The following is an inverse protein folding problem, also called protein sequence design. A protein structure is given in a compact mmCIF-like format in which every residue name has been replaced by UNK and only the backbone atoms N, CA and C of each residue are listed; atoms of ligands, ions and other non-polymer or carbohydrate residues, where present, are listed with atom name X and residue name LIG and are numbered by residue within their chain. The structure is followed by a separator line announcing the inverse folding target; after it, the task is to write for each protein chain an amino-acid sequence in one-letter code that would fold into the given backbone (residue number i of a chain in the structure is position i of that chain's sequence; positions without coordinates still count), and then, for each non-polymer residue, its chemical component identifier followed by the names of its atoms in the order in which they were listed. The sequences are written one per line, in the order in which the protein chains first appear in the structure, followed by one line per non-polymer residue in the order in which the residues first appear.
data_IF_925930526494
#
_entry.id   IF_925930526494
#
_cell.length_a   1.000
_cell.length_b   1.000
_cell.length_c   1.000
_cell.angle_alpha   90.00
_cell.angle_beta   90.00
_cell.angle_gamma   90.00
#
_symmetry.space_group_name_H-M   'P 1'
#
loop_
_entity.id
_entity.type
_entity.pdbx_description
1 polymer ?
#
# COMPACT_ATOMS: atom_id res chain seq x y z
N UNK A 1 -11.53 -70.15 0.82
CA UNK A 1 -12.41 -68.89 1.70
C UNK A 1 -11.16 -68.14 1.69
N UNK A 2 -11.15 -66.68 1.06
CA UNK A 2 -10.17 -65.98 1.08
C UNK A 2 -10.27 -64.93 2.22
N UNK A 3 -9.59 -64.82 3.66
CA UNK A 3 -9.66 -64.18 4.95
C UNK A 3 -9.17 -62.80 4.25
N UNK A 4 -9.80 -61.56 4.38
CA UNK A 4 -9.33 -60.51 3.58
C UNK A 4 -9.07 -59.96 5.11
N UNK A 5 -7.30 -59.53 5.40
CA UNK A 5 -7.30 -58.63 6.46
C UNK A 5 -7.21 -56.79 6.47
N UNK A 6 -8.53 -56.46 6.95
CA UNK A 6 -8.36 -55.09 6.61
C UNK A 6 -7.29 -54.17 7.68
N UNK A 7 -6.71 -53.54 7.30
CA UNK A 7 -5.56 -52.98 7.56
C UNK A 7 -6.14 -50.88 8.20
N UNK A 8 -6.13 -51.34 9.39
CA UNK A 8 -6.87 -49.75 9.77
C UNK A 8 -5.18 -49.09 10.13
N UNK A 9 -4.91 -48.18 9.42
CA UNK A 9 -3.82 -46.90 9.72
C UNK A 9 -5.00 -46.15 10.24
N UNK A 10 -4.34 -46.03 11.57
CA UNK A 10 -5.01 -44.74 12.14
C UNK A 10 -3.61 -43.65 11.50
N UNK A 11 -3.82 -42.40 10.42
CA UNK A 11 -2.87 -41.25 10.61
C UNK A 11 -3.01 -40.44 11.67
N UNK A 12 -2.76 -40.39 12.55
CA UNK A 12 -2.41 -39.34 13.58
C UNK A 12 -2.19 -37.91 12.76
N UNK A 13 -2.93 -37.18 12.47
CA UNK A 13 -3.04 -35.91 12.01
C UNK A 13 -2.42 -35.17 13.23
N UNK A 14 -1.20 -34.70 13.34
CA UNK A 14 -0.77 -33.75 13.98
C UNK A 14 -1.27 -32.85 13.66
N UNK A 15 -2.22 -32.05 14.15
CA UNK A 15 -2.55 -30.80 14.00
C UNK A 15 -1.50 -29.87 14.89
N UNK A 16 -0.39 -29.65 14.18
CA UNK A 16 0.70 -28.57 14.59
C UNK A 16 -0.53 -27.44 14.54
N UNK A 17 -0.43 -26.68 15.57
CA UNK A 17 -1.24 -25.15 15.67
C UNK A 17 0.04 -24.34 15.09
N UNK A 18 -0.43 -24.41 13.56
CA UNK A 18 0.28 -22.86 12.84
C UNK A 18 -0.14 -21.89 14.09
N UNK A 19 0.63 -20.81 14.36
CA UNK A 19 0.39 -19.90 15.50
C UNK A 19 0.33 -19.10 14.12
N UNK A 20 -1.20 -18.70 13.94
CA UNK A 20 -1.35 -18.26 12.59
C UNK A 20 -1.26 -16.44 12.47
N UNK A 21 -0.29 -15.94 11.52
CA UNK A 21 0.31 -15.09 11.17
C UNK A 21 -0.78 -14.21 10.67
N UNK A 22 -1.34 -13.27 11.73
CA UNK A 22 -2.04 -11.98 11.48
C UNK A 22 -1.78 -11.09 10.17
N UNK A 23 -2.28 -10.73 9.21
CA UNK A 23 -1.72 -9.58 8.70
C UNK A 23 -2.92 -9.02 7.91
N UNK A 24 -2.71 -7.99 7.41
CA UNK A 24 -3.36 -6.84 6.95
C UNK A 24 -3.00 -6.11 5.51
N UNK A 25 -3.66 -6.16 4.47
CA UNK A 25 -3.47 -6.22 3.05
C UNK A 25 -3.68 -5.15 2.95
N UNK A 26 -3.21 -4.60 2.17
CA UNK A 26 -3.45 -3.02 1.32
C UNK A 26 -4.00 -3.03 -0.54
N UNK A 27 -5.09 -3.14 -0.84
CA UNK A 27 -5.80 -3.54 -1.88
C UNK A 27 -5.89 -2.39 -2.42
N UNK A 28 -5.30 -1.87 -3.67
CA UNK A 28 -6.02 -1.26 -4.90
C UNK A 28 -7.11 -1.56 -5.42
N UNK A 29 -8.31 -0.77 -5.67
CA UNK A 29 -9.30 -0.98 -6.27
C UNK A 29 -9.72 0.29 -7.54
N UNK A 30 -10.60 -0.47 -8.19
CA UNK A 30 -10.79 0.34 -9.63
C UNK A 30 -12.30 0.13 -9.37
N UNK A 31 -13.23 1.41 -9.25
CA UNK A 31 -14.84 0.87 -9.67
C UNK A 31 -15.50 0.19 -8.85
N UNK A 32 -15.09 0.10 -7.08
CA UNK A 32 -15.05 -0.77 -5.88
C UNK A 32 -14.77 -2.47 -6.52
N UNK A 33 -14.17 -2.52 -7.53
CA UNK A 33 -13.43 -3.54 -7.41
C UNK A 33 -12.20 -4.12 -7.13
N UNK A 34 -11.46 -4.86 -7.09
CA UNK A 34 -9.60 -5.37 -6.80
C UNK A 34 -9.26 -5.08 -8.17
N UNK A 35 -8.36 -4.15 -8.27
CA UNK A 35 -7.46 -3.81 -9.23
C UNK A 35 -6.86 -4.76 -9.67
N UNK A 36 -6.74 -4.80 -11.21
CA UNK A 36 -5.91 -5.91 -11.47
C UNK A 36 -5.34 -4.90 -12.88
N UNK A 37 -4.29 -5.07 -12.75
CA UNK A 37 -2.79 -4.32 -13.67
C UNK A 37 -3.50 -4.98 -15.06
N UNK A 38 -2.70 -4.16 -16.06
CA UNK A 38 -3.13 -3.79 -17.38
C UNK A 38 -4.55 -4.59 -17.88
N UNK A 39 -5.45 -4.52 -17.10
CA UNK A 39 -7.10 -4.43 -17.60
C UNK A 39 -7.54 -2.99 -17.93
N UNK A 40 -8.70 -3.38 -18.56
CA UNK A 40 -8.76 -1.54 -18.91
C UNK A 40 -10.49 -2.04 -18.34
N UNK A 41 -10.79 -1.21 -18.16
CA UNK A 41 -12.05 -0.56 -16.96
C UNK A 41 -13.13 0.56 -17.84
N UNK A 42 -14.42 0.59 -17.09
CA UNK A 42 -15.58 0.64 -18.06
C UNK A 42 -14.63 2.23 -18.67
N UNK A 43 -14.46 2.97 -18.37
CA UNK A 43 -14.50 4.57 -18.79
C UNK A 43 -12.92 4.73 -19.91
N UNK A 44 -12.04 3.42 -20.34
CA UNK A 44 -11.36 2.48 -20.95
C UNK A 44 -10.07 3.11 -20.51
N UNK A 45 -9.87 3.33 -18.97
CA UNK A 45 -8.85 3.57 -18.48
C UNK A 45 -7.41 2.07 -18.34
N UNK A 46 -6.90 2.57 -18.05
CA UNK A 46 -6.00 1.15 -17.94
C UNK A 46 -4.68 1.51 -17.07
N UNK A 47 -5.05 1.25 -16.02
CA UNK A 47 -3.39 1.22 -14.82
C UNK A 47 -2.40 0.13 -15.07
N UNK A 48 -1.32 0.38 -15.30
CA UNK A 48 0.15 -0.57 -15.79
C UNK A 48 1.22 -0.23 -14.47
N UNK A 49 1.28 0.06 -13.50
CA UNK A 49 2.18 0.65 -12.26
C UNK A 49 1.21 1.22 -10.92
N UNK A 50 1.24 1.02 -9.65
CA UNK A 50 1.00 1.52 -8.94
C UNK A 50 1.74 1.03 -7.48
N UNK A 51 2.77 1.85 -7.35
CA UNK A 51 4.20 1.42 -6.24
C UNK A 51 3.88 2.51 -4.94
N UNK A 52 3.96 2.32 -3.74
CA UNK A 52 3.87 3.66 -2.88
C UNK A 52 4.55 2.91 -1.50
N UNK A 53 5.16 3.86 -0.61
CA UNK A 53 5.72 3.61 0.43
C UNK A 53 4.68 3.65 1.72
N UNK A 54 4.41 2.68 2.34
CA UNK A 54 4.06 3.20 3.71
C UNK A 54 4.84 3.00 4.93
N UNK A 55 5.23 3.55 5.89
CA UNK A 55 5.64 3.06 7.23
C UNK A 55 5.42 3.87 8.60
N UNK A 56 5.80 3.20 9.38
CA UNK A 56 5.37 3.95 10.78
C UNK A 56 3.71 3.28 11.08
N UNK A 57 3.72 1.88 10.62
CA UNK A 57 2.68 1.54 10.87
C UNK A 57 1.99 0.84 12.23
N UNK A 58 1.05 1.60 12.83
CA UNK A 58 0.63 1.54 14.34
C UNK A 58 -0.75 1.03 14.33
N UNK A 59 -1.08 -0.48 15.44
CA UNK A 59 -2.67 -0.80 15.28
C UNK A 59 -2.70 -0.31 17.04
N UNK A 60 -4.38 0.11 16.92
CA UNK A 60 -4.52 1.12 18.15
C UNK A 60 -5.76 0.48 18.36
N UNK A 61 -5.73 0.28 20.19
CA UNK A 61 -6.89 0.29 20.77
C UNK A 61 -7.43 1.49 21.14
N UNK A 62 -8.43 2.12 20.41
CA UNK A 62 -8.93 3.66 20.93
C UNK A 62 -7.83 4.14 20.94
N UNK A 63 -6.92 4.79 21.82
CA UNK A 63 -5.90 5.58 21.61
C UNK A 63 -4.22 5.42 22.17
N UNK A 64 -4.43 3.59 22.42
CA UNK A 64 -3.46 3.19 22.76
C UNK A 64 -3.15 1.86 21.53
N UNK A 65 -1.16 2.57 21.75
CA UNK A 65 -0.86 1.96 20.88
C UNK A 65 -0.74 0.40 21.34
N UNK A 66 -0.87 -0.63 20.37
CA UNK A 66 -0.77 -1.97 20.80
C UNK A 66 -0.04 -2.64 19.83
N UNK A 67 0.78 -2.70 18.82
CA UNK A 67 1.64 -2.86 17.61
C UNK A 67 2.49 -1.31 17.33
N UNK A 68 3.72 -1.37 16.95
CA UNK A 68 4.11 -0.55 16.45
C UNK A 68 5.32 -1.56 15.06
N UNK A 69 4.96 -0.54 14.18
CA UNK A 69 6.40 -1.10 13.13
C UNK A 69 7.02 0.00 12.35
N UNK A 70 8.23 0.62 13.04
CA UNK A 70 8.29 2.07 12.64
C UNK A 70 9.24 1.94 11.34
N UNK A 71 9.67 0.94 10.28
CA UNK A 71 10.16 0.66 9.09
C UNK A 71 9.35 0.90 7.90
N UNK A 72 10.22 1.63 7.01
CA UNK A 72 9.08 1.57 5.59
C UNK A 72 8.76 0.35 5.07
N UNK A 73 8.09 0.36 4.04
CA UNK A 73 7.98 -0.77 3.60
C UNK A 73 7.39 -0.49 1.59
N UNK A 74 8.06 -0.76 0.80
CA UNK A 74 7.72 -0.98 -0.17
C UNK A 74 6.23 -1.43 -1.13
N UNK A 75 5.29 -1.22 -1.01
CA UNK A 75 3.86 -1.54 -1.47
C UNK A 75 4.04 -1.59 -2.91
N UNK A 76 4.11 -2.78 -3.48
CA UNK A 76 4.03 -3.14 -5.30
C UNK A 76 3.12 -3.85 -5.59
N UNK A 77 2.60 -3.13 -6.69
CA UNK A 77 1.54 -3.98 -6.93
C UNK A 77 1.37 -4.99 -7.78
N UNK A 78 2.63 -4.99 -9.01
CA UNK A 78 3.19 -6.07 -9.14
C UNK A 78 3.82 -7.41 -8.67
N UNK A 79 4.29 -7.12 -7.56
CA UNK A 79 4.31 -8.35 -6.34
C UNK A 79 3.57 -8.02 -5.30
N UNK A 80 2.39 -8.72 -5.52
CA UNK A 80 1.23 -8.60 -4.68
C UNK A 80 0.86 -9.00 -3.06
N UNK A 81 2.73 -9.79 -2.90
CA UNK A 81 3.12 -10.07 -1.22
C UNK A 81 3.54 -9.26 -0.60
N UNK A 82 4.21 -7.92 -1.92
CA UNK A 82 4.61 -6.83 -0.66
C UNK A 82 3.24 -6.18 -0.42
N UNK A 83 2.02 -6.53 -0.93
CA UNK A 83 0.62 -5.50 -0.51
C UNK A 83 0.04 -5.77 1.15
N UNK A 84 1.08 -6.35 1.84
CA UNK A 84 0.91 -6.90 2.81
C UNK A 84 1.73 -6.68 4.00
N UNK A 85 1.08 -6.34 5.25
CA UNK A 85 2.08 -6.07 6.65
C UNK A 85 1.37 -6.90 7.44
N UNK A 86 2.87 -7.69 8.06
CA UNK A 86 2.64 -8.54 8.70
C UNK A 86 2.23 -8.22 10.32
N UNK A 87 1.08 -9.15 10.84
CA UNK A 87 0.91 -8.40 12.45
C UNK A 87 1.33 -9.58 13.59
N UNK A 88 1.30 -9.27 14.63
CA UNK A 88 1.48 -10.18 15.65
C UNK A 88 -0.28 -10.57 15.84
N UNK A 89 0.33 -12.17 16.01
CA UNK A 89 -1.16 -13.00 16.45
C UNK A 89 -2.03 -12.42 17.91
N UNK A 90 -3.25 -12.35 18.90
CA UNK A 90 -3.46 -12.15 19.56
C UNK A 90 -3.57 -10.94 20.15
N UNK A 91 -3.16 -9.59 19.21
CA UNK A 91 -3.82 -8.35 20.03
C UNK A 91 -5.46 -8.06 18.94
N UNK A 92 -5.97 -7.17 20.20
CA UNK A 92 -6.88 -6.14 19.45
C UNK A 92 -6.66 -4.91 19.51
N UNK A 93 -7.11 -4.80 18.22
CA UNK A 93 -7.13 -3.00 17.99
C UNK A 93 -8.40 -2.74 17.10
N UNK A 94 -8.60 -1.17 17.35
CA UNK A 94 -9.88 -1.01 16.24
C UNK A 94 -9.66 -0.04 15.19
N UNK A 95 -8.32 0.50 15.27
CA UNK A 95 -7.57 1.47 14.40
C UNK A 95 -6.60 0.72 13.71
N UNK A 96 -6.09 1.52 12.14
CA UNK A 96 -4.87 1.21 12.17
C UNK A 96 -4.11 2.81 11.81
N UNK A 97 -3.03 3.31 11.99
CA UNK A 97 -2.63 4.44 11.94
C UNK A 97 -1.56 3.99 10.48
N UNK A 98 -1.15 4.66 9.57
CA UNK A 98 0.56 4.65 9.23
C UNK A 98 0.56 6.05 7.93
N UNK A 99 2.27 6.03 8.03
CA UNK A 99 2.53 7.04 7.24
C UNK A 99 2.48 6.58 5.55
N UNK A 100 2.22 7.57 4.84
CA UNK A 100 2.11 7.55 3.14
C UNK A 100 3.01 8.00 3.00
N UNK A 101 4.48 7.47 2.33
CA UNK A 101 5.28 8.33 1.75
C UNK A 101 6.87 8.47 2.65
N UNK A 102 7.54 8.89 2.92
CA UNK A 102 8.64 8.94 3.93
C UNK A 102 9.31 10.22 3.71
N UNK A 103 9.78 10.56 5.25
CA UNK A 103 9.76 11.34 5.97
C UNK A 103 11.00 12.10 5.54
N UNK A 104 11.32 13.28 6.05
CA UNK A 104 12.31 14.24 6.12
C UNK A 104 13.55 13.66 6.37
N UNK A 105 13.62 13.14 7.77
CA UNK A 105 14.78 13.01 8.40
C UNK A 105 14.97 11.43 7.70
N UNK A 106 14.46 10.42 7.15
CA UNK A 106 15.00 9.46 6.21
C UNK A 106 15.55 9.77 4.67
N UNK A 107 14.47 11.09 4.36
CA UNK A 107 14.88 10.97 3.05
C UNK A 107 16.66 12.08 3.17
N UNK A 108 16.66 12.80 4.31
CA UNK A 108 17.78 13.48 4.31
C UNK A 108 19.09 12.73 4.33
N UNK A 109 19.17 11.00 4.55
CA UNK A 109 20.07 10.41 4.87
C UNK A 109 20.53 9.84 3.26
N UNK A 110 19.92 10.33 2.46
CA UNK A 110 20.25 9.69 0.92
C UNK A 110 19.63 8.46 0.82
N UNK A 111 20.00 7.51 -0.02
CA UNK A 111 19.66 6.86 -0.82
C UNK A 111 20.21 5.54 0.11
N UNK A 112 19.63 4.56 0.44
CA UNK A 112 18.87 3.87 1.36
C UNK A 112 18.95 1.96 0.78
N UNK A 113 19.00 0.75 1.67
CA UNK A 113 18.89 0.13 0.88
C UNK A 113 17.47 -1.47 1.07
N UNK A 114 17.18 -1.90 0.85
CA UNK A 114 15.80 -2.75 0.79
C UNK A 114 14.78 -1.85 0.13
N UNK A 115 13.84 -2.11 0.73
CA UNK A 115 12.71 -1.41 0.06
C UNK A 115 12.52 -0.24 -0.05
N UNK A 116 13.92 0.79 0.05
CA UNK A 116 14.19 2.06 0.24
C UNK A 116 15.12 1.68 -0.93
N UNK A 117 15.92 0.78 -1.50
CA UNK A 117 16.56 0.59 -2.60
C UNK A 117 16.34 1.23 -3.75
N UNK A 118 16.97 2.95 -4.66
CA UNK A 118 16.68 3.02 -5.40
C UNK A 118 16.40 2.01 -6.91
N UNK A 119 17.01 1.06 -6.79
CA UNK A 119 16.58 -0.40 -7.86
C UNK A 119 15.36 -0.38 -7.78
N UNK A 120 14.22 0.29 -6.95
CA UNK A 120 12.69 -0.09 -6.96
C UNK A 120 12.68 0.83 -8.18
N UNK A 121 13.32 2.12 -8.64
CA UNK A 121 13.22 2.75 -9.29
C UNK A 121 11.49 3.87 -8.50
N UNK A 122 12.09 3.85 -7.26
CA UNK A 122 11.44 4.78 -6.48
C UNK A 122 11.76 5.82 -5.65
N UNK A 123 12.87 6.10 -5.88
CA UNK A 123 14.10 7.54 -6.03
C UNK A 123 14.31 8.41 -6.54
N UNK A 124 14.25 9.60 -7.05
CA UNK A 124 14.70 10.37 -7.66
C UNK A 124 16.70 10.99 -6.86
N UNK A 125 17.06 11.27 -7.88
CA UNK A 125 18.75 10.86 -7.53
C UNK A 125 18.70 12.88 -7.35
N UNK A 126 18.02 14.08 -7.80
CA UNK A 126 18.17 15.48 -8.11
C UNK A 126 17.14 15.94 -7.08
N UNK A 127 17.47 15.97 -5.69
CA UNK A 127 17.04 17.04 -4.48
C UNK A 127 15.41 16.40 -4.30
N UNK A 128 14.74 15.96 -4.58
CA UNK A 128 12.95 15.43 -4.51
C UNK A 128 13.09 14.09 -3.59
N UNK A 129 14.24 13.37 -3.79
CA UNK A 129 14.78 12.14 -2.66
C UNK A 129 13.28 11.28 -2.88
N UNK A 130 12.60 10.19 -2.10
CA UNK A 130 12.02 9.57 -2.89
C UNK A 130 10.86 9.35 -3.53
N UNK A 131 10.19 8.90 -4.17
CA UNK A 131 9.09 8.76 -4.96
C UNK A 131 7.89 8.15 -3.69
N UNK A 132 6.89 9.09 -3.26
CA UNK A 132 6.00 8.30 -2.20
C UNK A 132 4.74 7.72 -2.97
N UNK A 133 4.52 8.14 -4.33
CA UNK A 133 3.63 7.03 -4.48
C UNK A 133 4.06 7.34 -6.27
N UNK A 134 3.81 6.16 -7.05
CA UNK A 134 4.07 6.14 -8.57
C UNK A 134 2.65 5.26 -8.72
N UNK A 135 1.87 6.11 -9.85
CA UNK A 135 0.94 5.49 -10.39
C UNK A 135 0.93 5.78 -12.31
N UNK A 136 0.88 4.52 -12.90
CA UNK A 136 1.03 5.11 -14.60
C UNK A 136 -0.53 4.03 -15.18
N UNK A 137 -0.78 4.92 -15.76
CA UNK A 137 -1.35 4.12 -17.29
C UNK A 137 -1.94 5.03 -18.19
N UNK A 138 -2.96 4.37 -18.71
CA UNK A 138 -3.60 5.20 -20.02
C UNK A 138 -5.28 5.51 -19.71
N UNK A 139 -5.41 6.32 -20.40
CA UNK A 139 -6.92 6.83 -20.11
C UNK A 139 -6.80 7.05 -21.61
N UNK A 140 -7.80 8.27 -21.68
CA UNK A 140 -7.85 8.91 -23.23
C UNK A 140 -6.62 9.71 -23.81
N UNK A 141 -5.46 9.68 -22.71
CA UNK A 141 -4.05 9.78 -23.11
C UNK A 141 -3.13 9.27 -21.91
N UNK A 142 -2.09 8.75 -22.15
CA UNK A 142 -1.24 8.02 -21.17
C UNK A 142 -1.26 9.01 -19.69
N UNK A 143 -0.77 8.62 -18.82
CA UNK A 143 -0.54 9.47 -17.47
C UNK A 143 0.58 8.95 -17.26
N UNK A 144 1.45 9.61 -16.21
CA UNK A 144 2.22 9.35 -15.09
C UNK A 144 2.25 10.90 -13.96
N UNK A 145 2.28 9.79 -12.88
CA UNK A 145 2.51 10.66 -11.40
C UNK A 145 3.42 9.90 -10.33
N UNK A 146 4.59 10.53 -10.67
CA UNK A 146 5.21 10.44 -9.69
C UNK A 146 5.06 11.13 -8.18
N UNK A 147 4.51 10.94 -7.41
CA UNK A 147 4.60 12.18 -6.47
C UNK A 147 5.55 11.68 -5.00
N UNK A 148 6.14 12.78 -5.28
CA UNK A 148 7.43 12.94 -4.01
C UNK A 148 7.30 14.41 -3.48
N UNK A 149 8.47 14.81 -2.67
CA UNK A 149 8.64 15.72 -2.27
C UNK A 149 8.60 15.63 -0.57
N UNK A 150 9.74 15.97 0.32
CA UNK A 150 10.41 15.84 1.55
C UNK A 150 9.91 17.50 2.43
N UNK A 151 10.35 18.64 1.32
CA UNK A 151 10.77 19.69 1.96
C UNK A 151 9.66 20.35 1.81
N UNK A 152 9.58 21.68 2.79
CA UNK A 152 8.47 22.11 2.89
C UNK A 152 8.61 23.22 1.37
N UNK A 153 8.07 24.16 0.88
CA UNK A 153 6.89 23.87 0.46
C UNK A 153 5.65 22.58 0.16
N UNK A 154 6.40 21.89 -0.60
CA UNK A 154 5.99 20.84 -1.34
C UNK A 154 6.34 19.09 -0.56
N UNK A 155 5.72 19.26 0.81
CA UNK A 155 6.04 18.09 1.65
C UNK A 155 4.77 17.33 1.53
N UNK A 156 4.66 16.04 0.46
CA UNK A 156 3.84 14.55 0.12
C UNK A 156 3.38 13.81 1.34
N UNK A 157 4.49 13.46 2.35
CA UNK A 157 4.11 12.48 3.58
C UNK A 157 2.79 13.32 3.98
N UNK A 158 2.21 12.00 4.16
CA UNK A 158 1.23 12.16 5.10
C UNK A 158 0.64 10.96 6.24
N UNK A 159 0.26 11.24 6.63
CA UNK A 159 -0.31 10.22 7.87
C UNK A 159 -1.75 9.80 8.13
N UNK A 160 -2.04 8.28 7.37
CA UNK A 160 -3.17 8.18 7.40
C UNK A 160 -3.71 7.82 9.04
N UNK A 161 -5.16 7.51 9.67
CA UNK A 161 -6.03 7.19 10.52
C UNK A 161 -7.33 6.54 10.35
N UNK A 162 -7.48 5.18 10.15
CA UNK A 162 -8.65 4.98 9.78
C UNK A 162 -9.06 3.53 10.94
N UNK A 163 -10.70 3.65 11.55
CA UNK A 163 -11.14 2.34 11.87
C UNK A 163 -10.89 1.56 11.23
N UNK A 164 -10.93 0.37 12.09
CA UNK A 164 -10.47 -1.22 11.73
C UNK A 164 -11.44 -2.34 12.13
N UNK A 165 -11.72 -2.81 11.31
CA UNK A 165 -12.66 -4.22 11.79
C UNK A 165 -12.31 -5.68 10.93
N UNK A 166 -12.12 -5.21 10.18
CA UNK A 166 -11.40 -6.32 9.17
C UNK A 166 -9.79 -6.28 8.67
N UNK A 167 -8.90 -6.93 8.09
CA UNK A 167 -7.52 -7.12 7.82
C UNK A 167 -7.55 -6.41 6.48
N UNK A 168 -8.15 -5.62 5.79
CA UNK A 168 -7.80 -4.86 4.68
C UNK A 168 -8.31 -3.25 4.76
N UNK A 169 -7.41 -2.77 3.61
CA UNK A 169 -6.94 -1.20 3.68
C UNK A 169 -7.62 -1.25 2.49
N UNK A 170 -8.25 -0.46 1.78
CA UNK A 170 -8.92 -0.50 0.25
C UNK A 170 -8.07 1.17 -0.30
N UNK A 171 -7.64 1.28 -1.40
CA UNK A 171 -7.04 2.18 -1.82
C UNK A 171 -8.01 2.88 -3.19
N UNK A 172 -8.91 3.42 -3.38
CA UNK A 172 -9.77 3.57 -4.45
C UNK A 172 -9.00 4.34 -5.80
N UNK A 173 -8.43 3.83 -6.73
CA UNK A 173 -7.36 4.73 -7.96
C UNK A 173 -7.89 5.46 -8.26
N UNK A 174 -9.70 5.07 -9.06
CA UNK A 174 -10.18 5.49 -9.25
C UNK A 174 -10.80 7.55 -8.95
N UNK A 175 -11.16 7.09 -7.90
CA UNK A 175 -11.65 8.15 -7.24
C UNK A 175 -10.26 9.62 -7.55
N UNK A 176 -8.83 9.05 -6.75
CA UNK A 176 -8.08 10.14 -7.13
C UNK A 176 -8.08 10.09 -8.50
N UNK A 177 -8.25 9.64 -9.62
CA UNK A 177 -7.80 10.12 -10.94
C UNK A 177 -9.16 10.39 -11.82
N UNK A 178 -10.08 10.97 -11.07
CA UNK A 178 -10.94 11.43 -11.51
C UNK A 178 -11.21 12.98 -11.56
N UNK A 179 -10.21 13.07 -10.34
CA UNK A 179 -9.79 14.60 -9.80
C UNK A 179 -8.61 15.06 -10.19
N UNK A 180 -7.32 14.00 -10.33
CA UNK A 180 -6.41 15.02 -11.58
C UNK A 180 -6.04 14.89 -12.56
N UNK A 181 -6.67 13.40 -13.29
CA UNK A 181 -6.46 13.87 -14.52
C UNK A 181 -6.87 14.86 -15.65
N UNK A 182 -8.31 15.31 -14.70
CA UNK A 182 -8.84 16.86 -15.28
C UNK A 182 -7.73 17.61 -15.51
N UNK A 183 -6.81 17.88 -14.26
CA UNK A 183 -5.90 19.10 -14.10
C UNK A 183 -4.65 18.79 -15.03
N UNK A 184 -3.89 17.47 -14.97
CA UNK A 184 -2.81 17.21 -15.04
C UNK A 184 -2.62 16.05 -15.90
N UNK A 185 -2.03 15.32 -16.94
CA UNK A 185 -1.81 13.97 -16.81
C UNK A 185 -0.44 13.75 -16.92
N UNK A 186 0.96 14.60 -16.21
CA UNK A 186 1.78 14.15 -15.42
C UNK A 186 2.58 14.88 -14.63
N UNK A 187 2.69 14.23 -13.70
CA UNK A 187 3.18 14.65 -12.58
C UNK A 187 4.71 14.20 -12.13
N UNK A 188 6.22 14.46 -12.15
CA UNK A 188 7.43 13.97 -11.91
C UNK A 188 8.02 14.47 -10.76
N UNK A 189 7.80 15.79 -10.12
CA UNK A 189 8.28 16.51 -9.35
C UNK A 189 7.64 17.27 -8.05
N UNK A 190 8.04 17.38 -7.27
CA UNK A 190 7.18 18.51 -6.30
C UNK A 190 6.98 19.25 -6.91
N UNK A 191 5.42 19.84 -6.36
CA UNK A 191 4.48 20.87 -6.87
C UNK A 191 3.52 21.15 -5.98
N UNK A 192 2.81 22.21 -5.93
CA UNK A 192 1.58 22.16 -5.27
C UNK A 192 -0.02 21.28 -6.08
N UNK A 193 0.22 20.72 -6.85
CA UNK A 193 -0.42 19.31 -7.78
C UNK A 193 -0.17 17.77 -7.15
N UNK A 194 0.95 18.28 -6.91
CA UNK A 194 1.53 16.99 -6.16
C UNK A 194 1.10 16.92 -4.78
N UNK A 195 1.21 18.07 -3.60
CA UNK A 195 0.42 18.44 -2.72
C UNK A 195 -0.98 17.45 -2.44
N UNK A 196 -1.57 18.41 -3.65
CA UNK A 196 -3.15 17.87 -3.60
C UNK A 196 -3.52 16.56 -3.91
N UNK A 197 -2.41 16.05 -4.40
CA UNK A 197 -2.61 14.51 -4.76
C UNK A 197 -2.53 13.98 -3.54
N UNK A 198 -1.28 14.10 -2.77
CA UNK A 198 -0.81 13.81 -1.91
C UNK A 198 -2.21 14.04 -0.88
N UNK A 199 -2.86 14.84 -0.75
CA UNK A 199 -4.25 14.78 0.21
C UNK A 199 -5.51 14.34 -0.09
N UNK A 200 -5.60 14.25 -1.22
CA UNK A 200 -6.55 13.49 -1.79
C UNK A 200 -6.72 11.76 -1.69
N UNK A 201 -5.52 11.51 -2.00
CA UNK A 201 -5.01 10.30 -1.90
C UNK A 201 -5.36 9.67 -0.44
N UNK A 202 -4.46 10.50 0.34
CA UNK A 202 -4.25 10.10 2.22
C UNK A 202 -6.14 10.19 2.88
N UNK A 203 -6.80 11.04 1.91
CA UNK A 203 -8.41 11.10 2.51
C UNK A 203 -9.21 9.96 1.84
N UNK A 204 -8.65 9.21 0.78
CA UNK A 204 -9.56 8.34 -0.17
C UNK A 204 -9.46 7.10 0.77
N UNK A 205 -8.20 6.55 1.49
CA UNK A 205 -8.55 5.05 1.86
C UNK A 205 -9.47 4.81 3.06
N UNK A 206 -9.92 3.93 2.79
CA UNK A 206 -10.93 2.63 3.55
C UNK A 206 -10.98 1.38 3.80
N UNK A 207 -11.62 1.17 4.81
CA UNK A 207 -11.50 -0.49 5.35
C UNK A 207 -12.82 -1.40 5.18
N UNK A 208 -13.96 -0.61 4.70
CA UNK A 208 -15.51 -1.17 4.62
C UNK A 208 -15.75 -1.20 3.11
N UNK A 209 -16.25 -1.99 2.49
CA UNK A 209 -16.87 -2.46 0.96
C UNK A 209 -18.23 -2.07 1.17
#
# INVERSE_FOLDING_TARGET
MKRCFLVILWINFFFSDILGQSHIKFEPTYESNLLILDSTYSDQTKITSIRFYIGHVKLLKDSQIMFEQPSYQLMDAELPETLTIQTPTNISYNKISFSLGIDSATNNQGALTGDLDPQNGMYWTWQSGYINLKLEGESKQPFTYHIGGYLIPFNTYRTVTLPMTFNKVYLPIDIILQEILTVKSKIMSPCDIAMKFADLLSESFFTDL
#
